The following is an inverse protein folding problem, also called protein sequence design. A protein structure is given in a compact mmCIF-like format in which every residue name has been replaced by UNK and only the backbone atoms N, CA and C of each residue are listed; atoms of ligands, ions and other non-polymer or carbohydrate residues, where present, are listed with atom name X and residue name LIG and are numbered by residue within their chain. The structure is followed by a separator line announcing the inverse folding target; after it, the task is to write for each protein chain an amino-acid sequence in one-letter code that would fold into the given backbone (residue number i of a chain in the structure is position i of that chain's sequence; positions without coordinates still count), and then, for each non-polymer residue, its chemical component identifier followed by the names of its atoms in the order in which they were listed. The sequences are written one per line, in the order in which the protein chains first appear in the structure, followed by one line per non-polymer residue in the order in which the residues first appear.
data_IF_681354339651
#
_entry.id   IF_681354339651
#
_cell.length_a   1.000
_cell.length_b   1.000
_cell.length_c   1.000
_cell.angle_alpha   90.00
_cell.angle_beta   90.00
_cell.angle_gamma   90.00
#
_symmetry.space_group_name_H-M   'P 1'
#
loop_
_entity.id
_entity.type
_entity.pdbx_description
1 polymer ?
#
# COMPACT_ATOMS: atom_id res chain seq x y z
N UNK A 1 -21.16 9.78 5.99
CA UNK A 1 -20.76 8.29 5.19
C UNK A 1 -18.94 8.18 4.45
N UNK A 2 -18.67 7.17 5.09
CA UNK A 2 -17.28 7.29 3.77
C UNK A 2 -16.98 7.53 3.01
N UNK A 3 -16.28 8.26 2.59
CA UNK A 3 -16.43 8.59 1.20
C UNK A 3 -16.37 7.44 0.40
N UNK A 4 -16.61 7.00 -0.96
CA UNK A 4 -16.43 5.79 -1.27
C UNK A 4 -15.29 6.09 -2.26
N UNK A 5 -14.52 5.00 -2.81
CA UNK A 5 -13.12 4.81 -3.19
C UNK A 5 -13.27 4.64 -4.41
N UNK A 6 -12.92 5.35 -5.44
CA UNK A 6 -12.96 5.39 -7.04
C UNK A 6 -12.79 4.59 -7.45
N UNK A 7 -13.03 3.91 -8.10
CA UNK A 7 -13.25 2.03 -9.49
C UNK A 7 -13.70 2.63 -10.80
N UNK A 8 -13.03 2.02 -11.58
CA UNK A 8 -13.65 1.86 -13.41
C UNK A 8 -14.90 1.40 -13.43
N UNK A 9 -15.38 0.45 -12.89
CA UNK A 9 -16.69 -0.68 -13.05
C UNK A 9 -16.55 -1.51 -14.44
N UNK A 10 -15.20 -2.08 -14.61
CA UNK A 10 -14.27 -2.65 -15.63
C UNK A 10 -14.85 -4.32 -15.37
N UNK A 11 -15.12 -4.95 -14.01
CA UNK A 11 -15.35 -5.82 -13.16
C UNK A 11 -16.98 -5.99 -12.78
N UNK A 12 -17.66 -7.14 -12.67
CA UNK A 12 -18.57 -7.47 -11.83
C UNK A 12 -18.44 -7.30 -10.51
N UNK A 13 -17.25 -7.20 -10.00
CA UNK A 13 -16.94 -6.99 -8.47
C UNK A 13 -18.04 -6.08 -7.67
N UNK A 14 -18.57 -6.86 -6.74
CA UNK A 14 -18.83 -5.31 -5.56
C UNK A 14 -18.18 -4.59 -5.07
N UNK A 15 -18.52 -3.73 -4.64
CA UNK A 15 -17.63 -2.25 -3.68
C UNK A 15 -17.10 -3.14 -2.42
N UNK A 16 -17.54 -3.86 -1.59
CA UNK A 16 -17.18 -4.71 -0.83
C UNK A 16 -16.29 -5.63 -1.06
N UNK A 17 -16.71 -6.37 -2.31
CA UNK A 17 -15.01 -7.65 -2.80
C UNK A 17 -13.90 -6.41 -3.79
N UNK A 18 -14.48 -5.27 -3.85
CA UNK A 18 -13.06 -4.99 -4.10
C UNK A 18 -12.44 -3.92 -3.02
N UNK A 19 -13.01 -3.80 -2.26
CA UNK A 19 -12.39 -3.35 -0.65
C UNK A 19 -11.84 -4.48 -0.22
N UNK A 20 -12.07 -5.64 -0.27
CA UNK A 20 -11.28 -6.86 0.10
C UNK A 20 -10.26 -7.02 -0.58
N UNK A 21 -10.41 -7.11 -2.10
CA UNK A 21 -9.40 -7.31 -2.97
C UNK A 21 -8.08 -6.20 -3.26
N UNK A 22 -8.39 -4.60 -2.68
CA UNK A 22 -7.56 -3.73 -2.16
C UNK A 22 -6.56 -3.74 -1.10
N UNK A 23 -6.70 -4.79 -0.34
CA UNK A 23 -6.28 -5.25 0.93
C UNK A 23 -5.34 -6.45 0.43
N UNK A 24 -6.14 -7.69 -0.04
CA UNK A 24 -5.42 -8.36 -0.48
C UNK A 24 -4.37 -8.83 -1.54
N UNK A 25 -4.57 -7.20 -2.80
CA UNK A 25 -3.75 -7.34 -3.27
C UNK A 25 -2.27 -6.65 -3.23
N UNK A 26 -2.38 -5.24 -2.12
CA UNK A 26 -1.24 -4.88 -1.33
C UNK A 26 -0.65 -5.44 -0.69
N UNK A 27 -1.30 -6.34 0.61
CA UNK A 27 -0.59 -7.09 1.49
C UNK A 27 -0.89 -8.56 1.40
N UNK A 28 -1.72 -8.94 1.09
CA UNK A 28 -1.86 -10.66 1.37
C UNK A 28 -2.76 -10.55 2.85
N UNK A 29 -2.56 -11.79 3.30
CA UNK A 29 -2.79 -11.72 5.09
C UNK A 29 -3.17 -13.34 5.46
N UNK A 30 -4.23 -13.15 6.55
CA UNK A 30 -4.95 -14.72 6.93
C UNK A 30 -6.90 -14.31 6.75
N UNK A 31 -7.14 -15.56 6.39
CA UNK A 31 -8.73 -14.99 6.28
C UNK A 31 -9.41 -14.19 7.21
N UNK A 32 -9.08 -14.76 8.51
CA UNK A 32 -9.43 -13.97 10.46
C UNK A 32 -8.95 -12.32 10.11
N UNK A 33 -7.93 -11.71 9.45
CA UNK A 33 -7.74 -10.25 8.56
C UNK A 33 -8.94 -9.65 8.31
N UNK A 34 -9.83 -10.44 7.42
CA UNK A 34 -11.09 -10.05 6.67
C UNK A 34 -12.03 -10.31 7.32
N UNK A 35 -12.31 -10.51 8.07
CA UNK A 35 -13.97 -10.54 9.22
C UNK A 35 -14.24 -8.59 9.58
N UNK A 36 -15.43 -8.27 9.29
CA UNK A 36 -16.22 -7.01 9.58
C UNK A 36 -15.86 -6.19 10.48
N UNK A 37 -15.43 -6.85 12.04
CA UNK A 37 -15.23 -6.46 13.34
C UNK A 37 -13.29 -6.14 13.18
N UNK A 38 -12.63 -7.02 12.34
CA UNK A 38 -11.57 -6.95 12.47
C UNK A 38 -10.85 -5.80 11.63
N UNK A 39 -11.34 -6.13 9.64
CA UNK A 39 -11.16 -5.42 8.77
C UNK A 39 -10.78 -3.76 9.21
N UNK A 40 -11.61 -3.39 9.56
CA UNK A 40 -11.28 -1.68 9.48
C UNK A 40 -10.31 -1.76 10.63
N UNK A 41 -9.68 -2.32 11.58
CA UNK A 41 -8.65 -1.94 12.59
C UNK A 41 -7.23 -2.27 12.54
N UNK A 42 -7.32 -3.99 11.61
CA UNK A 42 -6.28 -4.56 10.86
C UNK A 42 -5.85 -3.78 9.94
N UNK A 43 -6.67 -2.92 9.04
CA UNK A 43 -6.17 -2.42 7.83
C UNK A 43 -6.03 -0.50 7.79
N UNK A 44 -6.60 -0.20 8.84
CA UNK A 44 -7.29 1.32 9.01
C UNK A 44 -8.01 1.63 7.73
N UNK A 45 -8.97 1.13 7.52
CA UNK A 45 -9.80 1.21 5.96
C UNK A 45 -11.33 0.89 6.77
N UNK A 46 -12.36 1.98 5.60
CA UNK A 46 -13.42 1.57 5.66
C UNK A 46 -14.16 0.04 5.50
N UNK A 47 -15.01 -0.53 6.92
CA UNK A 47 -15.67 -1.68 6.63
C UNK A 47 -16.21 -2.05 5.25
N UNK A 48 -16.29 -3.70 5.12
CA UNK A 48 -16.69 -3.82 3.64
C UNK A 48 -17.99 -4.24 3.76
N UNK A 49 -18.62 -4.15 5.16
CA UNK A 49 -20.08 -4.56 4.70
C UNK A 49 -20.56 -5.78 4.60
N UNK A 50 -19.84 -6.80 4.80
CA UNK A 50 -20.43 -8.97 4.50
C UNK A 50 -20.53 -8.99 5.80
N UNK A 51 -21.05 -10.22 6.12
CA UNK A 51 -21.30 -10.63 7.59
C UNK A 51 -20.22 -11.52 7.04
N UNK A 52 -19.82 -12.38 8.35
CA UNK A 52 -19.21 -13.64 8.15
C UNK A 52 -19.30 -14.88 7.33
N UNK A 53 -20.70 -15.08 6.98
CA UNK A 53 -21.11 -16.43 6.34
C UNK A 53 -20.63 -16.08 4.70
N UNK A 54 -21.05 -14.36 4.56
CA UNK A 54 -21.10 -13.62 3.15
C UNK A 54 -19.49 -13.69 2.82
N UNK A 55 -18.98 -13.48 3.69
CA UNK A 55 -17.61 -12.90 3.43
C UNK A 55 -16.34 -14.34 3.34
N UNK A 56 -16.77 -15.38 3.86
CA UNK A 56 -16.23 -16.67 3.57
C UNK A 56 -16.61 -17.30 2.16
N UNK A 57 -17.89 -17.31 2.33
CA UNK A 57 -18.42 -17.70 0.44
C UNK A 57 -17.90 -16.50 -0.81
N UNK A 58 -17.49 -15.41 -0.44
CA UNK A 58 -16.96 -14.42 -1.21
C UNK A 58 -15.82 -14.58 -1.64
N UNK A 59 -14.67 -15.23 -0.33
CA UNK A 59 -13.30 -15.47 -0.39
C UNK A 59 -13.24 -17.23 -1.07
N UNK A 60 -14.18 -17.71 -0.78
CA UNK A 60 -13.81 -19.29 -1.46
C UNK A 60 -14.43 -18.91 -3.33
N UNK A 61 -15.18 -18.42 -3.35
CA UNK A 61 -15.69 -18.09 -4.87
C UNK A 61 -14.26 -17.35 -5.41
N UNK A 62 -13.77 -16.41 -4.94
CA UNK A 62 -13.07 -15.80 -5.89
C UNK A 62 -11.26 -16.62 -5.66
N UNK A 63 -11.38 -17.39 -4.70
CA UNK A 63 -10.25 -18.61 -4.96
C UNK A 63 -10.12 -19.77 -6.25
N UNK A 64 -11.92 -20.12 -6.01
CA UNK A 64 -11.98 -21.00 -7.52
C UNK A 64 -12.67 -19.99 -8.62
N UNK A 65 -12.52 -19.44 -8.70
CA UNK A 65 -12.13 -18.06 -9.59
C UNK A 65 -10.79 -17.70 -10.07
N UNK A 66 -9.60 -18.08 -9.22
CA UNK A 66 -8.29 -17.93 -9.42
C UNK A 66 -8.09 -16.27 -9.23
N UNK A 67 -8.99 -15.84 -8.82
CA UNK A 67 -8.08 -14.38 -8.42
C UNK A 67 -7.66 -14.19 -7.18
N UNK A 68 -7.74 -15.05 -5.84
CA UNK A 68 -7.00 -15.43 -5.08
C UNK A 68 -6.51 -16.71 -5.02
N UNK A 69 -6.12 -17.12 -4.15
CA UNK A 69 -4.85 -18.49 -3.93
C UNK A 69 -4.96 -18.43 -2.01
N UNK A 70 -5.01 -19.72 -1.51
CA UNK A 70 -4.78 -19.84 -0.16
C UNK A 70 -3.84 -20.75 0.40
N UNK A 71 -3.29 -21.16 1.45
CA UNK A 71 -3.11 -22.27 2.30
C UNK A 71 -3.38 -22.66 3.72
N UNK A 72 -3.52 -23.56 3.93
CA UNK A 72 -4.00 -23.86 5.33
C UNK A 72 -2.97 -23.56 6.24
N UNK A 73 -3.09 -22.80 7.26
CA UNK A 73 -2.58 -22.45 8.53
C UNK A 73 -3.29 -22.43 9.53
N UNK A 74 -2.94 -21.61 10.26
CA UNK A 74 -2.84 -21.19 12.09
C UNK A 74 -3.00 -19.73 12.39
N UNK A 75 -4.34 -19.07 12.78
CA UNK A 75 -4.46 -17.87 13.35
C UNK A 75 -3.61 -17.52 14.36
N UNK A 76 -3.10 -16.14 15.18
CA UNK A 76 -2.24 -15.79 16.47
C UNK A 76 -2.82 -16.64 17.45
N UNK A 77 -3.78 -17.22 17.38
CA UNK A 77 -4.69 -18.25 18.70
C UNK A 77 -4.74 -19.65 18.51
N UNK A 78 -4.05 -19.88 17.09
CA UNK A 78 -3.24 -21.17 17.14
C UNK A 78 -4.45 -22.13 16.35
N UNK A 79 -5.61 -21.44 16.23
CA UNK A 79 -6.72 -22.41 15.05
C UNK A 79 -6.67 -21.93 14.02
N UNK A 80 -7.31 -23.31 12.93
CA UNK A 80 -7.37 -23.18 12.06
C UNK A 80 -7.93 -21.55 11.01
N UNK A 81 -6.99 -21.29 10.11
CA UNK A 81 -7.24 -20.53 9.21
C UNK A 81 -6.68 -20.32 7.73
N UNK A 82 -6.85 -19.87 7.00
CA UNK A 82 -5.98 -19.53 5.41
C UNK A 82 -5.45 -18.82 5.09
N UNK A 83 -4.01 -18.36 4.85
CA UNK A 83 -3.20 -17.56 3.74
C UNK A 83 -4.42 -16.68 3.07
N UNK A 84 -4.35 -15.55 2.61
CA UNK A 84 -5.08 -15.20 1.16
C UNK A 84 -3.79 -14.33 0.66
N UNK A 85 -3.29 -14.66 -0.50
CA UNK A 85 -2.88 -13.96 -1.89
C UNK A 85 -3.17 -13.69 -3.00
N UNK A 86 -2.96 -12.64 -3.39
CA UNK A 86 -3.86 -12.22 -5.05
C UNK A 86 -3.09 -13.19 -5.78
N UNK A 87 -3.38 -14.10 -6.77
CA UNK A 87 -2.89 -14.47 -8.22
C UNK A 87 -2.23 -13.14 -8.84
N UNK A 88 -1.68 -13.64 -9.58
CA UNK A 88 -0.94 -12.63 -11.06
C UNK A 88 -2.68 -12.13 -11.63
N UNK A 89 -3.37 -13.19 -12.25
CA UNK A 89 -4.94 -13.13 -12.85
C UNK A 89 -5.89 -12.29 -11.74
N UNK A 90 -5.88 -12.43 -10.56
CA UNK A 90 -6.46 -11.30 -9.75
C UNK A 90 -6.13 -9.76 -9.86
N UNK A 91 -4.62 -9.78 -9.48
CA UNK A 91 -4.17 -8.57 -9.50
C UNK A 91 -4.22 -7.67 -10.72
N UNK A 92 -4.68 -8.35 -11.94
CA UNK A 92 -4.64 -8.10 -13.34
C UNK A 92 -6.24 -7.53 -13.55
N UNK A 93 -7.25 -7.58 -12.56
CA UNK A 93 -8.54 -7.59 -11.88
C UNK A 93 -8.12 -6.38 -12.23
N UNK A 94 -8.10 -5.98 -10.13
CA UNK A 94 -7.69 -5.28 -9.68
C UNK A 94 -7.06 -4.09 -10.10
N UNK A 95 -5.88 -4.25 -10.91
CA UNK A 95 -5.74 -3.13 -11.74
C UNK A 95 -6.62 -2.76 -12.93
N UNK A 96 -7.43 -3.26 -13.67
CA UNK A 96 -8.42 -3.12 -14.25
C UNK A 96 -9.36 -1.80 -13.78
N UNK A 97 -9.92 -1.99 -12.49
CA UNK A 97 -11.08 -1.40 -11.32
C UNK A 97 -10.17 -0.52 -10.91
N UNK A 98 -8.89 -0.54 -10.63
CA UNK A 98 -7.94 0.55 -9.78
C UNK A 98 -7.60 1.55 -10.64
N UNK A 99 -6.97 0.83 -11.96
CA UNK A 99 -6.06 1.76 -13.08
C UNK A 99 -4.99 2.52 -11.93
N UNK A 100 -3.98 1.40 -11.32
CA UNK A 100 -2.85 2.81 -10.49
C UNK A 100 -1.55 2.62 -11.48
N UNK A 101 -1.41 3.87 -11.23
CA UNK A 101 0.06 4.54 -11.67
C UNK A 101 1.11 3.80 -11.13
N UNK A 102 1.99 2.95 -11.50
CA UNK A 102 2.72 2.32 -10.66
C UNK A 102 3.98 3.24 -10.35
N UNK A 103 3.81 4.37 -11.30
CA UNK A 103 4.84 5.04 -11.36
C UNK A 103 5.13 6.04 -10.16
N UNK A 104 4.36 5.86 -9.64
CA UNK A 104 3.42 6.99 -8.67
C UNK A 104 4.13 6.28 -7.16
N UNK A 105 3.56 4.94 -7.39
CA UNK A 105 3.95 3.99 -6.26
C UNK A 105 4.70 4.18 -4.83
N UNK A 106 4.94 4.30 -4.44
CA UNK A 106 6.24 3.77 -2.82
C UNK A 106 5.60 3.03 -2.33
N UNK A 107 6.88 2.68 -1.15
CA UNK A 107 6.63 2.30 -0.13
C UNK A 107 7.83 2.54 0.75
N UNK A 108 7.81 2.87 1.89
CA UNK A 108 8.58 3.51 3.13
C UNK A 108 8.81 2.51 4.21
N UNK A 109 9.91 2.33 4.68
CA UNK A 109 10.56 1.46 6.25
C UNK A 109 11.30 2.34 6.85
N UNK A 110 10.84 2.41 7.89
CA UNK A 110 11.47 3.28 9.62
C UNK A 110 12.04 1.74 10.25
N UNK A 111 13.52 2.53 9.89
CA UNK A 111 14.57 1.42 10.81
C UNK A 111 15.45 1.77 11.97
N UNK A 112 15.63 1.04 12.61
CA UNK A 112 16.04 1.43 14.23
C UNK A 112 17.33 2.35 14.11
N UNK A 113 17.15 3.26 15.17
CA UNK A 113 17.88 4.32 15.74
C UNK A 113 19.78 3.93 15.57
N UNK A 114 20.57 4.88 15.16
CA UNK A 114 21.97 4.38 15.20
C UNK A 114 22.47 4.04 16.78
N UNK A 115 23.23 3.35 16.87
CA UNK A 115 23.78 2.74 18.31
C UNK A 115 24.29 3.78 18.24
N UNK A 116 23.84 4.82 19.67
CA UNK A 116 23.92 5.47 20.56
C UNK A 116 23.33 7.04 19.80
N UNK A 117 22.87 6.69 19.02
CA UNK A 117 21.91 7.84 18.28
C UNK A 117 20.31 8.13 18.61
N UNK A 118 19.24 9.08 18.37
CA UNK A 118 18.21 8.88 18.81
C UNK A 118 17.42 9.28 17.34
N UNK A 119 18.80 9.67 16.23
CA UNK A 119 18.33 9.38 14.81
C UNK A 119 18.10 8.45 14.49
N UNK A 120 16.61 8.16 13.79
CA UNK A 120 16.48 6.98 12.92
C UNK A 120 16.56 7.38 11.41
N UNK A 121 16.41 5.92 10.68
CA UNK A 121 16.71 5.78 9.08
C UNK A 121 15.15 5.83 8.52
N UNK A 122 15.19 6.54 7.09
CA UNK A 122 14.04 6.09 6.77
C UNK A 122 14.24 6.03 5.39
N UNK A 123 13.73 5.12 4.50
CA UNK A 123 14.24 4.74 3.36
C UNK A 123 12.92 4.54 2.46
N UNK A 124 12.68 5.14 1.23
CA UNK A 124 11.81 5.09 0.46
C UNK A 124 12.11 4.65 -0.57
N UNK A 125 11.40 3.91 -1.17
CA UNK A 125 11.52 2.86 -2.48
C UNK A 125 10.38 3.56 -2.93
N UNK A 126 10.67 3.49 -4.62
CA UNK A 126 9.45 3.78 -5.87
C UNK A 126 10.20 3.46 -7.38
N UNK A 127 9.36 3.54 -8.04
CA UNK A 127 9.88 3.44 -9.33
C UNK A 127 9.88 4.50 -9.87
N UNK A 128 9.91 5.96 -9.82
CA UNK A 128 10.61 7.18 -10.50
C UNK A 128 10.99 7.59 -8.88
N UNK A 129 12.33 8.46 -9.33
CA UNK A 129 13.04 9.01 -8.60
C UNK A 129 12.32 10.59 -8.38
N UNK A 130 11.74 11.34 -9.06
CA UNK A 130 11.17 12.08 -8.79
C UNK A 130 9.84 12.45 -7.85
N UNK A 131 9.19 10.88 -8.18
CA UNK A 131 8.32 10.55 -6.70
C UNK A 131 8.68 10.49 -5.30
N UNK A 132 9.58 9.65 -5.53
CA UNK A 132 10.19 9.39 -4.34
C UNK A 132 10.60 10.71 -3.34
N UNK A 133 11.72 11.74 -4.53
CA UNK A 133 12.08 13.03 -3.54
C UNK A 133 10.98 13.44 -3.30
N UNK A 134 9.83 13.75 -3.92
CA UNK A 134 8.45 14.72 -3.78
C UNK A 134 7.93 14.20 -2.70
N UNK A 135 7.59 13.19 -2.53
CA UNK A 135 7.65 12.45 -0.76
C UNK A 135 8.26 12.85 0.00
N UNK A 136 9.71 12.60 -0.04
CA UNK A 136 10.41 13.01 1.17
C UNK A 136 10.67 14.97 1.44
N UNK A 137 10.69 15.13 0.48
CA UNK A 137 10.46 16.69 0.46
C UNK A 137 9.11 17.27 1.16
N UNK A 138 7.94 17.03 0.36
CA UNK A 138 6.45 16.86 1.16
C UNK A 138 6.97 16.56 2.91
N UNK A 139 7.38 15.52 2.83
CA UNK A 139 7.53 15.05 4.55
C UNK A 139 8.32 15.97 5.07
N UNK A 140 9.31 16.25 5.04
CA UNK A 140 10.21 17.14 5.58
C UNK A 140 9.23 18.86 5.73
N UNK A 141 8.76 19.31 4.42
CA UNK A 141 8.21 20.70 4.57
C UNK A 141 6.38 20.70 5.22
N UNK A 142 6.30 19.54 5.37
CA UNK A 142 5.22 18.96 6.53
C UNK A 142 5.67 19.16 7.77
N UNK A 143 6.75 18.94 8.02
CA UNK A 143 7.13 18.19 9.78
C UNK A 143 6.54 16.58 9.44
N UNK A 144 5.99 15.71 8.57
CA UNK A 144 6.08 14.26 8.68
C UNK A 144 7.15 13.85 9.05
N UNK A 145 8.29 14.87 8.82
CA UNK A 145 9.96 14.36 8.79
C UNK A 145 10.70 14.72 9.01
N UNK A 146 11.40 15.02 10.36
CA UNK A 146 12.19 15.78 11.09
C UNK A 146 13.69 15.71 10.97
N UNK A 147 13.92 16.00 9.54
CA UNK A 147 15.19 16.10 8.62
C UNK A 147 15.71 17.79 9.48
N UNK A 148 16.69 17.36 9.84
CA UNK A 148 18.03 18.44 10.07
C UNK A 148 18.97 18.66 9.41
N UNK A 149 19.01 18.03 8.15
CA UNK A 149 20.16 18.11 7.24
C UNK A 149 21.18 16.55 7.47
N UNK A 150 22.58 16.84 6.87
CA UNK A 150 22.83 15.48 6.71
C UNK A 150 23.05 14.61 5.38
N UNK A 151 23.65 13.21 5.18
CA UNK A 151 23.77 13.16 3.61
C UNK A 151 22.69 12.28 3.55
N UNK A 152 21.94 12.48 2.12
CA UNK A 152 20.73 12.24 1.42
C UNK A 152 21.40 10.51 0.76
N UNK A 153 21.54 9.65 0.90
CA UNK A 153 21.85 8.02 0.41
C UNK A 153 20.73 7.42 -1.20
N UNK A 154 21.07 7.26 -2.10
CA UNK A 154 20.22 7.04 -3.23
C UNK A 154 21.03 6.15 -3.92
N UNK A 155 19.73 4.83 -4.41
CA UNK A 155 20.99 3.84 -5.43
C UNK A 155 19.33 3.33 -6.28
N UNK A 156 19.36 2.64 -6.49
CA UNK A 156 19.18 1.63 -7.89
C UNK A 156 19.05 0.33 -7.26
N UNK A 157 17.83 -0.32 -7.16
CA UNK A 157 17.99 -1.63 -6.99
C UNK A 157 16.91 -2.56 -8.08
N UNK A 158 16.80 -4.24 -7.66
CA UNK A 158 15.89 -4.83 -8.51
C UNK A 158 15.16 -4.98 -7.19
N UNK A 159 13.91 -5.35 -6.89
CA UNK A 159 12.95 -5.05 -5.89
C UNK A 159 11.60 -5.88 -5.80
N UNK A 160 10.91 -6.53 -5.60
CA UNK A 160 9.30 -6.70 -5.51
C UNK A 160 9.25 -5.67 -4.66
N UNK A 161 8.01 -4.58 -4.76
CA UNK A 161 7.56 -3.99 -4.00
C UNK A 161 6.20 -4.24 -3.98
N UNK A 162 5.73 -4.54 -4.70
CA UNK A 162 4.29 -5.53 -4.30
C UNK A 162 4.62 -7.13 -4.94
N UNK A 163 3.73 -8.09 -3.92
CA UNK A 163 4.50 -9.34 -3.64
C UNK A 163 3.79 -10.42 -5.25
N UNK A 164 2.96 -9.64 -5.94
CA UNK A 164 2.17 -10.75 -6.91
C UNK A 164 2.83 -10.19 -8.10
N UNK A 165 3.87 -9.05 -8.18
CA UNK A 165 3.98 -8.01 -9.51
C UNK A 165 5.72 -8.65 -9.68
N UNK A 166 5.99 -8.26 -10.83
CA UNK A 166 7.32 -8.87 -11.19
C UNK A 166 8.43 -8.12 -10.26
N UNK A 167 9.85 -8.78 -10.14
CA UNK A 167 10.77 -7.94 -9.85
C UNK A 167 11.45 -6.97 -10.53
N UNK A 168 10.98 -5.69 -10.69
CA UNK A 168 11.15 -3.93 -11.19
C UNK A 168 12.75 -3.26 -10.76
N UNK A 169 12.97 -2.73 -11.36
CA UNK A 169 13.98 -1.86 -11.26
C UNK A 169 13.21 -0.71 -10.21
N UNK A 170 14.03 -0.41 -9.15
CA UNK A 170 13.37 0.54 -7.96
C UNK A 170 14.39 1.65 -7.65
N UNK A 171 14.45 3.03 -7.64
CA UNK A 171 15.18 4.04 -6.58
C UNK A 171 14.54 3.77 -5.25
N UNK A 172 15.65 3.81 -4.96
CA UNK A 172 15.91 4.21 -3.19
C UNK A 172 16.28 5.18 -2.65
N UNK A 173 16.02 5.91 -1.84
CA UNK A 173 16.30 7.38 -1.20
C UNK A 173 16.10 6.50 0.53
N UNK A 174 17.28 7.56 1.16
CA UNK A 174 17.37 6.68 2.81
C UNK A 174 18.47 8.04 3.35
N UNK A 175 17.51 8.70 3.89
CA UNK A 175 18.37 9.80 5.21
C UNK A 175 17.85 9.15 6.29
N UNK A 176 18.93 10.04 7.72
CA UNK A 176 18.47 10.00 8.97
C UNK A 176 17.71 11.27 9.42
N UNK A 177 16.69 10.96 10.24
CA UNK A 177 15.82 11.81 10.85
C UNK A 177 15.91 11.67 12.15
N UNK A 178 15.42 13.13 13.15
CA UNK A 178 15.42 13.14 14.51
C UNK A 178 14.30 12.37 15.11
N UNK A 179 13.04 12.38 13.85
CA UNK A 179 11.81 12.30 14.61
C UNK A 179 11.21 11.96 13.10
N UNK A 180 9.71 10.69 12.93
CA UNK A 180 8.72 11.18 12.34
C UNK A 180 7.75 11.30 12.89
N UNK A 181 6.37 11.83 12.47
CA UNK A 181 4.87 11.75 12.79
C UNK A 181 4.87 12.69 14.09
N UNK A 182 5.72 13.53 14.60
CA UNK A 182 5.58 14.31 16.16
C UNK A 182 4.36 15.72 15.70
N UNK A 183 4.21 16.51 14.55
CA UNK A 183 3.68 17.55 14.37
C UNK A 183 3.27 17.60 12.63
N UNK A 184 2.77 16.55 12.08
CA UNK A 184 2.67 16.59 10.63
C UNK A 184 1.05 17.99 9.93
N UNK A 185 2.04 18.73 9.36
CA UNK A 185 0.77 19.78 8.90
C UNK A 185 -0.08 19.00 7.74
N UNK A 186 -0.85 17.77 7.89
CA UNK A 186 -1.68 17.03 7.35
C UNK A 186 -1.42 18.06 5.64
N UNK A 187 -2.60 19.01 6.00
CA UNK A 187 -2.79 19.46 5.30
C UNK A 187 -1.87 20.45 4.12
N UNK A 188 -0.81 20.83 4.18
CA UNK A 188 -0.02 20.80 3.49
C UNK A 188 0.69 19.23 2.65
N UNK A 189 1.11 18.50 3.82
CA UNK A 189 1.46 17.15 3.21
C UNK A 189 0.07 16.44 2.17
N UNK A 190 -0.91 16.51 2.39
CA UNK A 190 -1.96 16.14 0.76
C UNK A 190 -2.04 17.27 -0.17
N UNK A 191 -1.45 18.52 -0.12
CA UNK A 191 -1.72 19.28 -1.14
C UNK A 191 -0.55 18.82 -2.03
N UNK A 192 0.99 18.40 -1.52
CA UNK A 192 2.04 17.86 -2.86
C UNK A 192 1.70 16.54 -3.20
N UNK A 193 0.79 15.85 -2.95
CA UNK A 193 0.49 14.71 -3.25
C UNK A 193 0.70 14.78 -4.62
N UNK A 194 1.72 13.67 -5.14
CA UNK A 194 2.06 13.04 -6.35
C UNK A 194 2.20 11.74 -6.52
N UNK A 195 1.78 11.09 -5.42
CA UNK A 195 2.24 9.21 -5.08
C UNK A 195 1.10 9.08 -4.13
N UNK A 196 0.93 7.70 -4.55
CA UNK A 196 0.52 6.90 -3.39
C UNK A 196 0.97 5.63 -3.04
N UNK A 197 0.84 5.32 -1.44
CA UNK A 197 1.26 3.94 -0.90
C UNK A 197 0.34 2.87 -0.70
N UNK A 198 -1.43 3.83 -0.57
CA UNK A 198 -2.69 2.89 -0.48
C UNK A 198 -3.81 3.00 -1.66
N UNK A 199 -4.43 1.28 -1.49
CA UNK A 199 -5.24 1.63 -2.74
C UNK A 199 -6.20 2.72 -2.99
N UNK A 200 -6.49 3.26 -1.72
CA UNK A 200 -7.65 4.37 -1.63
C UNK A 200 -7.20 5.53 -2.09
N UNK A 201 -5.41 5.92 -1.85
CA UNK A 201 -5.36 6.80 -2.97
C UNK A 201 -5.11 6.97 -4.20
N UNK A 202 -5.24 5.79 -5.03
CA UNK A 202 -5.05 6.09 -6.52
C UNK A 202 -5.81 7.17 -7.16
N UNK A 203 -7.52 7.22 -6.82
CA UNK A 203 -8.51 7.11 -7.64
C UNK A 203 -7.94 9.22 -7.30
N UNK A 204 -7.04 9.86 -6.43
CA UNK A 204 -6.92 10.75 -5.67
C UNK A 204 -5.86 11.34 -7.48
N UNK A 205 -5.14 10.36 -8.01
CA UNK A 205 -4.32 10.69 -9.07
C UNK A 205 -5.11 10.40 -10.30
N UNK A 206 -6.22 9.90 -10.42
CA UNK A 206 -6.46 9.72 -12.10
C UNK A 206 -6.60 11.29 -13.04
N UNK A 207 -6.24 11.18 -14.41
CA UNK A 207 -6.26 12.08 -15.28
C UNK A 207 -4.65 12.25 -15.02
N UNK A 208 -3.73 12.00 -14.36
CA UNK A 208 -2.81 12.77 -14.06
C UNK A 208 -1.56 12.03 -15.08
N UNK A 209 -0.83 12.88 -16.30
CA UNK A 209 0.09 11.65 -16.75
C UNK A 209 0.88 11.17 -15.97
N UNK A 210 1.58 10.15 -16.35
CA UNK A 210 2.40 9.27 -15.71
C UNK A 210 3.85 10.08 -14.97
N UNK A 211 4.42 9.46 -14.14
CA UNK A 211 5.26 10.07 -13.32
C UNK A 211 6.94 9.79 -14.53
N UNK A 212 7.40 10.63 -14.77
CA UNK A 212 8.85 10.45 -14.99
C UNK A 212 9.43 9.24 -14.70
N UNK A 213 9.95 8.10 -15.26
CA UNK A 213 10.68 7.40 -14.70
C UNK A 213 12.32 7.55 -15.60
N UNK A 214 13.20 7.97 -14.59
CA UNK A 214 14.80 7.92 -14.93
C UNK A 214 14.81 6.37 -15.39
N UNK A 215 15.43 6.77 -17.16
CA UNK A 215 15.87 5.45 -17.64
C UNK A 215 17.02 4.70 -16.88
#
# INVERSE_FOLDING_TARGET
MPKRIERTGSTNLTDSELLILDKVAMLGGVRSMYYNDIFPYQFNYPEHGLNDEVLVATLDRLESDGVITGESTKNRHGKPDRTIRVTRHGGLIWESERKPDWTRYLTDAYGSSRLDSERHRVTIFGHSRPICHSFFDAGVQSGFLDYRGGRIATAFGKRNLIYWRPIEKVFMLSAWVESWHLATDWNHFEMKRCWWRFADEIGKLWGWSPAQIDA
#
